data_IF_329910257352
#
_entry.id   IF_329910257352
#
_cell.length_a   1.000
_cell.length_b   1.000
_cell.length_c   1.000
_cell.angle_alpha   90.00
_cell.angle_beta   90.00
_cell.angle_gamma   90.00
#
_symmetry.space_group_name_H-M   'P 1'
#
loop_
_entity.id
_entity.type
_entity.pdbx_description
1 polymer ?
#
# COMPACT_ATOMS: atom_id res chain seq x y z
N UNK A 1 18.03 -3.61 -24.42
CA UNK A 1 17.49 -3.52 -23.20
C UNK A 1 15.72 -2.57 -23.73
N UNK A 2 14.86 -2.68 -23.48
CA UNK A 2 13.94 -1.94 -23.30
C UNK A 2 14.06 -0.89 -22.77
N UNK A 3 13.57 0.53 -23.59
CA UNK A 3 14.26 2.13 -22.65
C UNK A 3 13.42 2.15 -20.91
N UNK A 4 14.16 2.78 -19.98
CA UNK A 4 13.47 2.59 -18.88
C UNK A 4 12.67 3.79 -18.64
N UNK A 5 13.90 4.79 -19.11
CA UNK A 5 13.08 6.99 -19.36
C UNK A 5 12.04 6.64 -19.83
N UNK A 6 11.78 6.04 -21.13
CA UNK A 6 10.53 5.42 -21.92
C UNK A 6 9.62 4.84 -21.19
N UNK A 7 9.88 4.05 -20.32
CA UNK A 7 8.90 3.25 -20.09
C UNK A 7 8.17 4.11 -18.63
N UNK A 8 8.70 4.42 -17.84
CA UNK A 8 8.09 5.77 -17.08
C UNK A 8 7.80 6.88 -17.55
N UNK A 9 8.09 7.35 -18.66
CA UNK A 9 7.28 8.67 -19.38
C UNK A 9 5.94 8.09 -19.22
N UNK A 10 5.97 7.45 -20.47
CA UNK A 10 4.72 6.82 -20.68
C UNK A 10 3.64 6.02 -19.60
N UNK A 11 4.09 5.51 -18.81
CA UNK A 11 3.49 5.16 -17.41
C UNK A 11 2.94 6.32 -16.30
N UNK A 12 3.33 7.68 -16.32
CA UNK A 12 3.37 8.71 -15.82
C UNK A 12 4.19 8.51 -14.38
N UNK A 13 5.01 8.13 -14.68
CA UNK A 13 6.16 7.45 -13.40
C UNK A 13 7.68 8.56 -13.49
N UNK A 14 7.73 9.04 -14.30
CA UNK A 14 8.97 9.84 -14.49
C UNK A 14 8.64 11.74 -13.72
N UNK A 15 9.14 12.14 -12.39
CA UNK A 15 8.95 13.74 -12.20
C UNK A 15 10.09 14.04 -12.21
N UNK A 16 11.53 14.22 -11.48
CA UNK A 16 12.68 14.61 -11.81
C UNK A 16 13.81 13.73 -12.36
N UNK A 17 14.39 13.79 -13.07
CA UNK A 17 15.75 13.14 -13.79
C UNK A 17 16.80 14.46 -13.78
N UNK A 18 17.97 13.46 -13.19
CA UNK A 18 19.40 14.73 -13.12
C UNK A 18 20.17 14.03 -14.67
N UNK A 19 20.51 15.13 -15.34
CA UNK A 19 20.92 15.18 -16.75
C UNK A 19 22.17 13.95 -16.76
N UNK A 20 22.22 13.62 -17.96
CA UNK A 20 23.18 12.16 -18.40
C UNK A 20 22.38 11.30 -18.00
N UNK A 21 21.12 10.72 -17.37
CA UNK A 21 20.68 9.31 -16.87
C UNK A 21 20.36 8.87 -18.00
N UNK A 22 19.69 9.16 -18.74
CA UNK A 22 18.76 8.74 -19.84
C UNK A 22 20.08 7.93 -20.91
N UNK A 23 21.39 9.07 -20.68
CA UNK A 23 22.13 8.29 -21.97
C UNK A 23 23.46 7.29 -20.75
N UNK A 24 23.38 7.34 -19.72
CA UNK A 24 23.89 6.37 -18.64
C UNK A 24 22.76 5.27 -18.78
N UNK A 25 22.23 5.04 -18.75
CA UNK A 25 20.88 4.00 -18.81
C UNK A 25 20.99 3.25 -20.10
N UNK A 26 21.13 3.65 -21.41
CA UNK A 26 20.95 3.42 -22.59
C UNK A 26 22.45 2.37 -23.01
N UNK A 27 23.65 3.29 -21.87
CA UNK A 27 25.02 2.82 -22.68
C UNK A 27 25.13 1.06 -21.62
N UNK A 28 24.94 0.91 -20.59
CA UNK A 28 25.11 0.19 -19.78
C UNK A 28 23.96 -0.49 -19.03
N UNK A 29 24.34 -1.48 -18.33
CA UNK A 29 23.45 -2.17 -17.39
C UNK A 29 24.15 -1.25 -15.84
N UNK A 30 22.96 -1.11 -15.71
CA UNK A 30 22.99 0.38 -14.02
C UNK A 30 22.32 -0.64 -12.92
N UNK A 31 23.32 -0.25 -11.98
CA UNK A 31 23.11 -0.67 -11.09
C UNK A 31 21.98 0.65 -9.94
N UNK A 32 20.62 0.52 -10.35
CA UNK A 32 19.97 1.43 -8.75
C UNK A 32 19.30 0.69 -7.65
N UNK A 33 19.24 1.93 -6.69
CA UNK A 33 18.72 1.81 -5.21
C UNK A 33 17.28 2.20 -5.25
N UNK A 34 16.52 1.80 -4.18
CA UNK A 34 15.39 2.60 -3.48
C UNK A 34 15.31 2.55 -1.82
N UNK A 35 15.39 3.28 -1.18
CA UNK A 35 15.64 2.87 0.33
C UNK A 35 14.11 2.92 0.60
N UNK A 36 14.21 1.97 1.81
CA UNK A 36 12.43 2.03 2.85
C UNK A 36 12.53 1.87 4.09
N UNK A 37 11.79 3.12 5.06
CA UNK A 37 12.26 2.67 6.28
C UNK A 37 11.11 2.51 6.89
N UNK A 38 11.70 1.09 7.78
CA UNK A 38 10.56 -0.04 8.26
C UNK A 38 9.78 0.88 9.24
N UNK A 39 8.86 1.74 8.97
CA UNK A 39 7.94 2.50 9.98
C UNK A 39 7.14 1.87 10.71
N UNK A 40 6.50 1.07 9.57
CA UNK A 40 5.75 -0.07 10.39
C UNK A 40 6.02 -1.26 9.98
N UNK A 41 5.12 -2.34 10.39
CA UNK A 41 5.04 -4.10 10.28
C UNK A 41 4.62 -4.19 8.42
N UNK A 42 4.38 -3.27 7.73
CA UNK A 42 3.69 -3.37 6.71
C UNK A 42 4.11 -2.25 5.76
N UNK A 43 4.03 -2.31 4.35
CA UNK A 43 4.42 -1.40 3.73
C UNK A 43 2.47 -1.25 3.15
N UNK A 44 2.15 0.13 2.57
CA UNK A 44 0.87 0.53 2.39
C UNK A 44 1.00 0.83 0.32
N UNK A 45 0.00 0.98 0.28
CA UNK A 45 -0.29 1.00 -1.55
C UNK A 45 0.55 2.56 -1.67
N UNK A 46 0.72 3.64 -1.00
CA UNK A 46 1.44 4.68 -1.36
C UNK A 46 2.95 3.86 -1.58
N UNK A 47 3.70 3.48 -0.91
CA UNK A 47 5.14 2.98 -1.58
C UNK A 47 4.91 2.03 -2.82
N UNK A 48 3.93 1.38 -2.81
CA UNK A 48 3.60 0.76 -4.05
C UNK A 48 4.49 1.28 -5.39
N UNK A 49 3.92 2.66 -5.76
CA UNK A 49 4.78 3.61 -7.22
C UNK A 49 6.18 3.22 -6.89
N UNK A 50 6.98 3.49 -6.12
CA UNK A 50 8.11 3.04 -5.93
C UNK A 50 8.85 1.78 -5.85
N UNK A 51 8.17 0.79 -5.69
CA UNK A 51 8.64 -0.47 -5.98
C UNK A 51 8.11 -1.05 -7.48
N UNK A 52 6.75 -0.65 -7.75
CA UNK A 52 6.89 -1.01 -9.50
C UNK A 52 7.89 -0.22 -10.12
N UNK A 53 8.58 1.15 -10.00
CA UNK A 53 9.97 1.82 -10.32
C UNK A 53 10.85 0.89 -10.27
N UNK A 54 11.17 -0.14 -9.45
CA UNK A 54 12.21 -0.86 -9.29
C UNK A 54 11.79 -1.91 -9.84
N UNK A 55 10.59 -2.96 -10.30
CA UNK A 55 10.22 -3.15 -10.97
C UNK A 55 10.60 -3.57 -12.41
N UNK A 56 9.83 -2.39 -13.08
CA UNK A 56 10.30 -2.00 -14.20
C UNK A 56 11.72 -1.64 -14.92
N UNK A 57 12.30 -0.96 -13.65
CA UNK A 57 13.80 -1.38 -13.90
C UNK A 57 14.67 -2.66 -14.30
N UNK A 58 14.09 -3.36 -13.52
CA UNK A 58 14.47 -4.87 -13.74
C UNK A 58 14.20 -5.31 -14.73
N UNK A 59 12.89 -5.19 -15.59
CA UNK A 59 12.12 -5.51 -16.16
C UNK A 59 12.62 -4.69 -17.75
N UNK A 60 13.47 -3.63 -17.58
CA UNK A 60 14.59 -3.23 -18.46
C UNK A 60 15.98 -3.64 -18.68
N UNK A 61 16.39 -4.52 -17.82
CA UNK A 61 17.58 -5.68 -18.01
C UNK A 61 18.75 -4.79 -17.17
N UNK A 62 18.17 -3.80 -15.94
CA UNK A 62 18.92 -3.06 -14.99
C UNK A 62 18.77 -4.03 -13.69
N UNK A 63 19.74 -3.40 -12.83
CA UNK A 63 19.90 -4.47 -11.49
C UNK A 63 19.22 -3.56 -10.79
N UNK A 64 18.32 -3.87 -9.69
CA UNK A 64 17.72 -3.18 -9.00
C UNK A 64 18.11 -3.29 -7.40
N UNK A 65 18.29 -2.29 -6.59
CA UNK A 65 18.97 -2.84 -5.07
C UNK A 65 17.30 -2.00 -3.75
N UNK A 66 16.96 -2.96 -3.22
CA UNK A 66 16.09 -2.60 -2.15
C UNK A 66 16.71 -2.41 -1.10
N UNK A 67 16.94 -1.15 -0.63
CA UNK A 67 17.81 -0.97 0.62
C UNK A 67 16.29 -0.92 1.94
N UNK A 68 16.48 -1.52 2.73
CA UNK A 68 16.03 -1.61 4.24
C UNK A 68 16.49 -0.80 5.35
N UNK A 69 15.79 0.62 5.80
CA UNK A 69 16.41 1.55 6.49
C UNK A 69 16.41 1.10 7.94
N UNK A 70 17.44 0.04 8.23
CA UNK A 70 17.05 -0.06 9.60
C UNK A 70 17.95 0.60 10.53
N UNK A 71 19.02 1.59 10.01
CA UNK A 71 19.78 2.75 10.59
C UNK A 71 18.85 3.88 10.66
N UNK A 72 18.56 4.23 9.33
CA UNK A 72 17.53 5.59 8.83
C UNK A 72 15.95 4.88 10.04
N UNK A 73 15.88 4.13 9.92
CA UNK A 73 14.54 4.15 10.55
C UNK A 73 14.70 4.32 12.31
N UNK A 74 15.57 4.26 12.60
CA UNK A 74 15.77 4.64 13.88
C UNK A 74 15.64 6.36 14.30
N UNK A 75 15.92 7.01 13.15
CA UNK A 75 16.35 8.57 12.83
C UNK A 75 14.72 9.01 12.89
N UNK A 76 14.54 8.73 11.60
CA UNK A 76 13.02 9.12 10.45
C UNK A 76 13.32 10.51 9.80
N UNK A 77 12.58 10.09 8.21
CA UNK A 77 12.88 11.08 7.82
C UNK A 77 11.79 12.20 7.70
N UNK A 78 11.81 13.69 7.89
CA UNK A 78 11.77 14.70 7.96
C UNK A 78 11.35 15.08 6.63
N UNK A 79 11.29 14.56 5.23
CA UNK A 79 10.94 14.99 4.18
C UNK A 79 8.79 14.82 4.12
N UNK A 80 8.67 15.61 3.87
CA UNK A 80 7.31 15.72 3.35
C UNK A 80 6.40 15.73 5.11
N UNK A 81 6.93 16.01 6.13
CA UNK A 81 6.41 15.64 7.50
C UNK A 81 6.66 17.24 7.99
N UNK A 82 5.08 17.50 8.73
CA UNK A 82 5.43 18.70 9.64
C UNK A 82 5.42 18.63 11.14
N UNK A 83 5.81 17.49 11.61
CA UNK A 83 5.96 16.91 12.86
C UNK A 83 7.22 15.86 12.87
N UNK A 84 7.94 16.41 14.05
CA UNK A 84 8.69 15.29 14.23
C UNK A 84 8.29 13.36 14.36
N UNK A 85 9.23 12.36 13.95
CA UNK A 85 8.56 11.04 14.31
C UNK A 85 8.76 11.09 15.42
N UNK A 86 7.46 10.05 16.36
CA UNK A 86 7.76 9.05 17.11
C UNK A 86 8.95 8.15 16.98
N UNK A 87 10.68 7.84 17.67
CA UNK A 87 11.30 7.03 17.72
C UNK A 87 10.76 5.43 17.89
N UNK A 88 11.14 4.56 17.25
CA UNK A 88 10.21 3.15 17.37
C UNK A 88 11.97 2.54 18.31
N UNK A 89 11.29 1.39 19.49
CA UNK A 89 12.16 0.58 20.07
C UNK A 89 12.47 -0.32 19.16
N UNK A 90 14.41 -1.05 19.37
CA UNK A 90 14.89 -1.36 18.45
C UNK A 90 14.18 -2.85 18.28
N UNK A 91 13.32 -3.94 19.01
CA UNK A 91 12.65 -4.91 19.40
C UNK A 91 11.30 -4.32 17.73
N UNK A 92 10.64 -3.68 17.91
CA UNK A 92 9.81 -3.10 17.11
C UNK A 92 10.02 -3.09 15.51
N UNK A 93 11.59 -2.57 15.81
CA UNK A 93 12.14 -1.80 14.32
C UNK A 93 12.36 -3.20 13.59
N UNK A 94 13.26 -4.28 14.56
CA UNK A 94 13.68 -5.25 13.68
C UNK A 94 12.28 -6.40 13.29
N UNK A 95 11.82 -6.33 13.94
CA UNK A 95 10.04 -6.81 13.79
C UNK A 95 9.85 -6.03 12.18
N UNK A 96 9.77 -5.21 12.13
CA UNK A 96 9.48 -4.20 10.61
C UNK A 96 10.10 -5.07 9.48
N UNK A 97 11.24 -4.74 9.88
CA UNK A 97 12.57 -4.93 9.33
C UNK A 97 12.15 -6.29 8.23
N UNK A 98 11.68 -7.09 8.76
CA UNK A 98 11.30 -8.73 8.37
C UNK A 98 10.32 -8.70 7.49
N UNK A 99 9.46 -7.84 8.17
CA UNK A 99 7.86 -7.90 7.49
C UNK A 99 7.92 -7.10 6.79
N UNK A 100 8.99 -6.02 6.00
CA UNK A 100 8.40 -5.32 4.87
C UNK A 100 9.76 -5.74 3.97
N UNK A 101 11.06 -7.14 4.32
CA UNK A 101 11.63 -7.78 3.84
C UNK A 101 10.87 -8.64 2.74
N UNK A 102 10.24 -9.26 3.70
CA UNK A 102 9.19 -10.38 2.87
C UNK A 102 7.99 -10.11 2.18
N UNK A 103 7.73 -8.60 1.95
CA UNK A 103 6.47 -7.94 1.37
C UNK A 103 7.67 -7.92 0.14
N UNK A 104 8.51 -7.34 0.18
CA UNK A 104 9.37 -6.50 -0.87
C UNK A 104 9.66 -7.63 -2.01
N UNK A 105 10.01 -8.75 -1.18
CA UNK A 105 10.48 -10.13 -2.06
C UNK A 105 9.29 -10.83 -3.31
N UNK A 106 8.24 -10.53 -3.37
CA UNK A 106 7.39 -10.57 -3.98
C UNK A 106 7.19 -10.18 -5.60
N UNK A 107 7.87 -8.72 -5.30
CA UNK A 107 8.06 -7.50 -6.63
C UNK A 107 9.19 -7.77 -7.45
N UNK A 108 9.83 -8.44 -6.91
CA UNK A 108 11.61 -8.61 -7.66
C UNK A 108 12.29 -9.51 -7.85
N UNK A 109 12.64 -10.62 -8.91
CA UNK A 109 13.18 -10.98 -8.87
C UNK A 109 14.47 -11.60 -8.39
N UNK A 110 14.72 -12.13 -7.25
CA UNK A 110 16.17 -12.51 -6.32
C UNK A 110 16.65 -13.83 -7.26
N UNK A 111 15.55 -14.87 -7.53
CA UNK A 111 16.24 -15.88 -7.38
C UNK A 111 16.63 -16.22 -8.78
N UNK A 112 16.44 -15.36 -9.84
CA UNK A 112 17.34 -15.98 -11.21
C UNK A 112 18.87 -15.48 -11.42
N UNK A 113 19.11 -16.40 -12.08
CA UNK A 113 20.71 -16.06 -12.75
C UNK A 113 21.22 -15.03 -13.94
N UNK A 114 20.15 -14.18 -14.05
CA UNK A 114 20.28 -13.10 -14.92
C UNK A 114 21.12 -12.11 -13.94
N UNK A 115 21.83 -11.76 -14.89
CA UNK A 115 22.97 -10.85 -14.19
C UNK A 115 22.79 -9.10 -13.37
N UNK A 116 21.09 -9.28 -13.92
CA UNK A 116 20.20 -7.91 -13.05
C UNK A 116 19.33 -8.41 -12.08
N UNK A 117 20.20 -9.85 -11.57
CA UNK A 117 19.21 -10.42 -9.72
C UNK A 117 18.73 -9.30 -8.96
N UNK A 118 18.14 -8.89 -8.72
CA UNK A 118 17.63 -8.21 -7.39
C UNK A 118 18.68 -8.25 -6.37
N UNK A 119 18.81 -7.19 -5.30
CA UNK A 119 19.73 -7.56 -4.36
C UNK A 119 18.42 -6.63 -3.32
N UNK A 120 18.69 -7.13 -1.50
CA UNK A 120 18.09 -6.44 -0.77
C UNK A 120 19.21 -6.11 0.35
N UNK A 121 19.20 -5.32 1.17
CA UNK A 121 20.24 -4.76 1.77
C UNK A 121 19.55 -3.58 3.18
N UNK A 122 20.66 -3.82 4.13
CA UNK A 122 19.95 -2.96 5.79
C UNK A 122 21.31 -2.02 5.37
N UNK A 123 20.76 -0.54 6.01
CA UNK A 123 22.35 -0.27 6.20
C UNK A 123 22.64 0.38 7.28
N UNK A 124 21.50 -0.72 8.09
CA UNK A 124 22.13 -1.03 9.45
C UNK A 124 23.62 -1.20 9.44
N UNK A 125 23.96 -2.41 8.36
CA UNK A 125 24.92 -3.40 8.36
C UNK A 125 26.21 -2.57 8.43
N UNK A 126 26.40 -1.24 7.43
CA UNK A 126 27.22 -0.15 7.90
C UNK A 126 27.43 1.06 8.55
N UNK A 127 25.79 1.10 9.09
CA UNK A 127 25.86 2.39 9.86
C UNK A 127 26.54 2.20 10.92
N UNK A 128 25.96 1.16 11.51
CA UNK A 128 26.14 0.36 12.89
C UNK A 128 27.73 0.52 13.91
N UNK A 129 28.74 0.21 13.24
CA UNK A 129 29.81 0.45 13.68
C UNK A 129 30.36 1.65 13.74
N UNK A 130 29.49 2.89 12.69
CA UNK A 130 29.92 4.70 13.17
C UNK A 130 30.00 5.62 14.60
N UNK A 131 31.22 5.76 14.86
CA UNK A 131 31.12 6.17 15.39
C UNK A 131 30.99 7.70 15.54
N UNK A 132 30.02 8.86 16.08
CA UNK A 132 29.51 10.17 16.44
C UNK A 132 30.67 10.40 15.41
N UNK A 133 32.12 10.97 16.27
CA UNK A 133 33.66 11.50 15.29
C UNK A 133 33.78 10.70 14.07
N UNK A 134 33.40 9.40 13.96
CA UNK A 134 34.11 8.66 12.61
C UNK A 134 33.02 9.64 11.26
N UNK A 135 31.84 9.50 11.53
CA UNK A 135 30.61 10.47 10.62
C UNK A 135 31.12 11.61 10.36
N UNK A 136 31.25 12.17 11.43
CA UNK A 136 31.53 13.46 11.42
C UNK A 136 32.93 13.82 10.69
N UNK A 137 34.13 13.09 11.00
CA UNK A 137 35.19 13.14 9.48
C UNK A 137 34.93 12.61 8.44
N UNK A 138 34.22 11.53 7.94
CA UNK A 138 33.97 11.08 7.01
C UNK A 138 33.12 11.33 6.15
N UNK A 139 31.93 12.51 6.75
CA UNK A 139 30.64 12.76 6.19
C UNK A 139 30.74 13.87 6.34
N UNK A 140 30.44 14.46 7.99
CA UNK A 140 30.27 15.77 7.46
C UNK A 140 30.77 16.89 7.21
N UNK A 141 32.37 16.55 7.03
CA UNK A 141 33.31 17.68 6.02
C UNK A 141 32.43 17.46 5.07
N UNK A 142 32.14 17.12 4.45
CA UNK A 142 32.04 17.58 2.58
C UNK A 142 30.95 18.26 2.62
N UNK A 143 29.37 18.25 3.17
CA UNK A 143 28.69 18.78 3.30
C UNK A 143 28.33 20.07 3.91
N UNK A 144 28.53 21.17 3.66
CA UNK A 144 28.18 22.32 4.25
C UNK A 144 27.08 22.69 5.44
N UNK A 145 26.93 23.35 6.12
CA UNK A 145 25.26 23.34 6.89
C UNK A 145 24.79 24.08 5.78
N UNK A 146 25.09 25.32 4.87
CA UNK A 146 24.31 26.25 4.22
C UNK A 146 23.82 25.50 3.35
N UNK A 147 24.58 24.32 2.47
CA UNK A 147 24.18 23.64 1.68
C UNK A 147 23.03 22.74 2.35
N UNK A 148 22.64 22.16 3.38
CA UNK A 148 21.40 21.20 4.09
C UNK A 148 20.45 22.04 4.24
N UNK A 149 20.77 23.52 4.97
CA UNK A 149 19.93 24.59 5.33
C UNK A 149 18.83 24.98 3.95
N UNK A 150 19.74 24.92 2.62
CA UNK A 150 18.86 25.34 1.33
C UNK A 150 18.15 24.22 1.37
N UNK A 151 17.85 23.20 1.38
CA UNK A 151 16.72 22.44 1.07
C UNK A 151 15.44 22.56 1.30
N UNK A 152 14.51 22.48 0.16
CA UNK A 152 13.18 22.41 0.62
C UNK A 152 12.44 21.91 1.68
N UNK A 153 13.21 20.79 2.38
CA UNK A 153 12.28 20.08 2.85
C UNK A 153 13.00 20.66 4.35
N UNK A 154 13.93 20.78 4.23
CA UNK A 154 14.54 22.06 5.78
C UNK A 154 14.02 23.27 5.79
N UNK A 155 13.70 24.13 5.08
CA UNK A 155 12.96 25.28 4.85
C UNK A 155 11.60 25.05 5.34
N UNK A 156 11.08 24.18 4.56
CA UNK A 156 9.45 24.37 4.94
C UNK A 156 9.56 24.10 6.83
N UNK A 157 10.52 23.45 7.17
CA UNK A 157 10.45 23.10 8.59
C UNK A 157 10.58 24.43 9.74
N UNK A 158 12.01 25.15 9.19
CA UNK A 158 12.34 26.39 9.73
C UNK A 158 11.40 27.74 9.38
N UNK A 159 10.53 27.66 8.17
CA UNK A 159 9.93 29.05 7.95
C UNK A 159 8.66 28.25 7.95
N UNK A 160 8.23 27.42 8.13
CA UNK A 160 6.91 26.75 7.65
C UNK A 160 6.03 27.37 9.49
N UNK A 161 4.62 26.40 9.32
CA UNK A 161 3.59 26.66 10.69
C UNK A 161 4.30 26.06 11.23
N UNK A 162 4.87 24.90 11.19
CA UNK A 162 5.42 23.87 11.82
C UNK A 162 5.42 24.83 13.60
N UNK A 163 4.39 24.09 14.28
CA UNK A 163 4.42 24.57 15.84
C UNK A 163 6.07 23.50 16.62
N UNK A 164 7.26 22.69 15.84
CA UNK A 164 8.07 21.76 16.75
C UNK A 164 9.10 21.81 15.53
N UNK A 165 10.20 22.82 15.40
CA UNK A 165 11.49 23.09 14.87
C UNK A 165 11.83 22.04 14.02
N UNK A 166 12.98 21.55 13.23
CA UNK A 166 13.66 20.92 13.19
C UNK A 166 14.74 20.04 14.12
N UNK A 167 14.85 19.32 14.64
CA UNK A 167 15.59 18.46 15.69
C UNK A 167 16.89 18.40 14.62
N UNK A 168 18.26 18.42 15.46
CA UNK A 168 19.60 18.05 15.02
C UNK A 168 19.34 16.60 14.61
N UNK A 169 18.66 15.63 14.98
CA UNK A 169 18.73 14.11 14.69
C UNK A 169 17.67 14.31 12.93
N UNK A 170 16.53 15.08 13.38
CA UNK A 170 15.44 15.00 11.65
C UNK A 170 17.12 15.61 10.74
N UNK A 171 17.66 16.73 11.02
CA UNK A 171 18.41 17.57 10.26
C UNK A 171 19.77 16.87 9.32
N UNK A 172 20.22 15.60 10.68
CA UNK A 172 21.05 14.75 9.86
C UNK A 172 20.70 13.98 9.06
N UNK A 173 19.26 13.74 8.97
CA UNK A 173 18.52 12.26 7.95
C UNK A 173 19.56 12.55 6.61
N UNK A 174 19.71 14.07 5.93
CA UNK A 174 20.30 13.71 4.52
C UNK A 174 21.58 13.39 4.30
N UNK A 175 22.22 13.14 5.43
CA UNK A 175 23.56 12.39 5.58
C UNK A 175 23.67 11.13 5.83
N UNK A 176 22.78 10.79 6.47
CA UNK A 176 22.39 9.14 6.74
C UNK A 176 22.51 8.94 4.97
N UNK A 177 21.15 9.13 4.32
CA UNK A 177 20.79 8.72 3.02
C UNK A 177 21.65 9.16 2.46
N UNK A 178 22.99 10.50 2.03
CA UNK A 178 23.71 10.63 1.51
C UNK A 178 24.75 9.61 1.96
N UNK A 179 24.98 8.49 2.88
CA UNK A 179 26.05 8.07 2.66
C UNK A 179 25.90 7.01 2.39
N UNK A 180 24.77 5.86 2.63
CA UNK A 180 23.57 5.23 1.72
C UNK A 180 24.64 5.30 0.66
N UNK A 181 23.93 6.20 -0.64
CA UNK A 181 24.72 6.16 -1.86
C UNK A 181 25.65 6.05 -2.16
N UNK A 182 26.58 6.70 -1.23
CA UNK A 182 28.09 7.07 -1.24
C UNK A 182 28.71 4.95 -0.99
N UNK A 183 28.12 4.80 0.11
CA UNK A 183 28.53 3.39 0.60
C UNK A 183 28.19 1.94 -1.01
N UNK A 184 26.58 2.12 -1.40
CA UNK A 184 26.65 1.48 -2.35
C UNK A 184 27.16 2.02 -3.60
N UNK A 185 27.80 2.68 -3.66
CA UNK A 185 28.14 2.90 -5.03
C UNK A 185 29.56 2.62 -4.88
N UNK A 186 30.38 3.12 -3.83
CA UNK A 186 31.69 2.26 -3.62
C UNK A 186 31.40 0.68 -3.55
N UNK A 187 30.64 0.14 -3.33
CA UNK A 187 30.56 -1.34 -2.92
C UNK A 187 29.92 -2.25 -3.62
N UNK A 188 28.69 -1.51 -4.33
CA UNK A 188 27.84 -2.46 -5.48
C UNK A 188 28.00 -1.63 -6.82
N UNK A 189 28.85 -0.54 -7.10
CA UNK A 189 28.72 -0.19 -8.32
C UNK A 189 27.24 0.44 -8.47
N UNK A 190 26.68 0.80 -7.52
CA UNK A 190 25.26 1.53 -7.44
C UNK A 190 25.46 3.13 -8.04
N UNK A 191 24.95 3.41 -9.67
CA UNK A 191 25.43 4.99 -10.06
C UNK A 191 23.66 5.84 -9.87
N UNK A 192 22.56 5.19 -9.66
CA UNK A 192 21.26 5.70 -9.60
C UNK A 192 20.63 5.38 -8.38
N UNK A 193 20.11 6.64 -7.71
CA UNK A 193 19.05 6.42 -6.52
C UNK A 193 17.67 6.71 -7.51
N UNK A 194 16.55 6.02 -6.88
CA UNK A 194 15.44 5.93 -6.98
C UNK A 194 14.48 6.83 -5.89
N UNK A 195 13.63 7.19 -6.30
CA UNK A 195 12.70 7.94 -5.10
C UNK A 195 11.25 8.26 -5.45
N UNK A 196 10.22 8.55 -4.24
CA UNK A 196 9.78 9.80 -4.25
C UNK A 196 9.92 11.18 -4.81
N UNK A 197 9.24 12.13 -5.66
CA UNK A 197 9.67 13.33 -5.45
C UNK A 197 10.04 14.54 -4.26
N UNK A 198 9.20 13.94 -2.89
CA UNK A 198 9.93 14.32 -1.88
C UNK A 198 11.31 13.71 -1.61
N UNK A 199 11.94 12.97 -1.71
CA UNK A 199 13.09 12.61 -1.63
C UNK A 199 14.40 13.22 -2.68
N UNK A 200 13.95 14.27 -3.43
CA UNK A 200 14.71 14.77 -4.41
C UNK A 200 16.09 15.26 -3.66
N UNK A 201 15.49 16.52 -2.36
CA UNK A 201 16.48 17.13 -1.54
C UNK A 201 17.60 15.74 -0.85
N UNK A 202 17.06 14.89 -0.40
CA UNK A 202 17.95 13.73 -0.25
C UNK A 202 19.05 13.07 -0.46
N UNK A 203 18.26 12.86 -1.89
CA UNK A 203 18.80 12.23 -3.17
C UNK A 203 19.87 12.97 -3.61
N UNK A 204 20.22 14.69 -3.94
CA UNK A 204 20.68 15.17 -4.50
C UNK A 204 22.22 15.56 -3.94
N UNK A 205 21.77 15.39 -2.10
CA UNK A 205 22.85 15.24 -1.25
C UNK A 205 23.60 14.15 -1.32
N UNK A 206 23.38 13.04 -1.86
CA UNK A 206 23.63 11.94 -1.80
C UNK A 206 24.76 11.83 -2.91
N UNK A 207 24.37 12.18 -4.34
CA UNK A 207 25.25 12.57 -5.24
C UNK A 207 26.08 14.02 -5.07
N UNK A 208 26.17 14.64 -4.12
CA UNK A 208 26.95 15.82 -4.09
C UNK A 208 28.08 15.63 -3.06
N UNK A 209 27.49 14.68 -2.03
CA UNK A 209 28.49 13.94 -1.06
C UNK A 209 29.49 12.82 -1.92
N UNK A 210 29.13 11.85 -2.64
CA UNK A 210 29.99 11.32 -3.66
C UNK A 210 31.05 12.62 -4.42
N UNK A 211 30.77 13.45 -5.15
CA UNK A 211 31.30 13.83 -6.02
C UNK A 211 32.22 14.34 -5.07
N UNK A 212 31.82 15.50 -3.76
CA UNK A 212 33.31 16.18 -3.17
C UNK A 212 33.71 15.00 -2.36
N UNK A 213 33.58 14.03 -2.17
CA UNK A 213 34.45 12.84 -1.77
C UNK A 213 35.19 12.03 -2.50
N UNK A 214 34.87 11.71 -3.73
CA UNK A 214 35.66 11.08 -4.79
C UNK A 214 36.32 12.23 -6.21
N UNK A 215 35.52 13.40 -5.96
CA UNK A 215 35.89 14.05 -7.78
C UNK A 215 34.64 14.06 -8.16
N UNK A 216 35.18 15.35 -9.28
CA UNK A 216 34.21 15.45 -9.90
C UNK A 216 33.68 14.51 -11.43
N UNK A 217 34.67 13.50 -11.68
CA UNK A 217 34.61 12.80 -12.58
C UNK A 217 33.94 11.62 -12.48
N UNK A 218 32.86 11.52 -11.35
CA UNK A 218 31.92 10.50 -10.71
C UNK A 218 30.07 10.60 -11.32
N UNK A 219 30.09 9.01 -12.11
CA UNK A 219 28.67 9.29 -12.49
C UNK A 219 27.99 8.67 -11.26
N UNK A 220 27.22 9.82 -10.78
CA UNK A 220 26.00 9.42 -10.16
C UNK A 220 24.65 10.25 -10.61
N UNK A 221 23.61 9.44 -10.35
CA UNK A 221 22.69 10.07 -10.76
C UNK A 221 21.44 10.24 -9.62
N UNK A 222 20.02 10.71 -10.09
CA UNK A 222 18.76 10.64 -8.92
C UNK A 222 17.68 11.23 -10.14
N UNK A 223 16.78 10.27 -9.92
CA UNK A 223 15.33 10.40 -10.99
C UNK A 223 14.33 9.81 -9.70
N UNK A 224 12.99 10.52 -9.75
CA UNK A 224 12.29 10.64 -8.94
C UNK A 224 10.68 10.04 -9.54
N UNK A 225 10.13 9.67 -8.82
CA UNK A 225 8.55 9.63 -9.38
C UNK A 225 7.48 10.33 -8.67
N UNK A 226 6.73 11.07 -9.55
CA UNK A 226 5.44 11.79 -9.08
C UNK A 226 4.82 11.49 -7.46
N UNK A 227 4.29 11.99 -6.43
CA UNK A 227 3.84 11.93 -5.35
C UNK A 227 2.57 11.40 -6.10
N UNK A 228 1.66 9.88 -5.48
CA UNK A 228 0.45 9.65 -6.51
C UNK A 228 -0.99 10.60 -5.39
N UNK A 229 -1.63 11.27 -6.22
CA UNK A 229 -2.97 11.75 -5.68
C UNK A 229 -3.81 11.10 -6.03
N UNK A 230 -5.23 10.83 -5.35
CA UNK A 230 -6.60 11.02 -6.01
C UNK A 230 -6.85 11.91 -7.34
N UNK A 231 -7.67 12.07 -8.03
CA UNK A 231 -7.99 13.10 -9.14
C UNK A 231 -8.58 14.22 -8.29
N UNK A 232 -9.24 13.77 -7.47
CA UNK A 232 -9.94 15.18 -6.68
C UNK A 232 -8.71 15.76 -5.55
N UNK A 233 -7.68 15.69 -5.66
CA UNK A 233 -6.32 16.31 -5.36
C UNK A 233 -6.02 15.76 -3.92
N UNK A 234 -6.93 14.52 -3.01
CA UNK A 234 -6.72 13.98 -1.71
C UNK A 234 -5.70 12.81 -1.54
N UNK A 235 -5.19 13.16 -0.69
CA UNK A 235 -4.06 11.38 -0.22
C UNK A 235 -4.46 10.53 -1.06
N UNK A 236 -3.45 10.03 -1.48
CA UNK A 236 -3.87 8.59 -2.18
C UNK A 236 -3.50 7.47 -1.12
N UNK A 237 -4.15 6.57 -1.35
CA UNK A 237 -4.12 5.41 -0.32
C UNK A 237 -4.44 5.35 0.84
N UNK A 238 -5.42 6.50 1.32
CA UNK A 238 -6.13 6.78 2.48
C UNK A 238 -7.54 6.69 2.18
N UNK A 239 -8.33 6.14 3.30
CA UNK A 239 -9.47 5.91 3.38
C UNK A 239 -10.15 6.60 4.61
N UNK A 240 -11.38 6.58 5.37
CA UNK A 240 -11.91 6.98 6.12
C UNK A 240 -11.44 6.00 7.41
N UNK A 241 -11.21 4.91 7.04
CA UNK A 241 -10.51 3.72 8.12
C UNK A 241 -9.13 3.44 8.28
N UNK A 242 -8.52 4.53 7.35
CA UNK A 242 -6.68 4.54 7.54
C UNK A 242 -6.24 4.49 5.66
N UNK A 243 -5.11 4.11 6.22
CA UNK A 243 -4.33 3.24 4.71
C UNK A 243 -4.75 1.88 4.23
N UNK A 244 -4.83 1.55 2.94
CA UNK A 244 -4.27 0.26 2.51
C UNK A 244 -3.16 -0.11 2.52
N UNK A 245 -3.02 -1.14 3.61
CA UNK A 245 -1.96 -1.92 3.59
C UNK A 245 -1.52 -3.19 2.63
N UNK A 246 -0.29 -3.55 2.67
CA UNK A 246 0.08 -4.64 1.42
C UNK A 246 -0.09 -6.16 2.41
N UNK A 247 0.02 -5.76 3.76
CA UNK A 247 -0.09 -7.06 4.70
C UNK A 247 -1.30 -7.43 5.08
N UNK A 248 -1.73 -8.86 4.22
CA UNK A 248 -3.64 -9.06 4.58
C UNK A 248 -4.31 -9.40 6.02
N UNK A 249 -3.31 -9.00 6.98
CA UNK A 249 -3.55 -8.86 8.35
C UNK A 249 -3.92 -7.65 8.71
N UNK A 250 -3.21 -6.46 8.10
CA UNK A 250 -4.16 -5.22 8.05
C UNK A 250 -5.24 -4.65 7.18
N UNK A 251 -5.16 -5.46 5.63
CA UNK A 251 -6.12 -4.64 5.34
C UNK A 251 -6.41 -6.18 4.05
N UNK A 252 -7.83 -6.68 4.37
CA UNK A 252 -7.99 -7.88 3.68
C UNK A 252 -7.86 -7.87 2.45
N UNK A 253 -7.50 -9.06 1.45
CA UNK A 253 -7.41 -9.05 -0.15
C UNK A 253 -8.59 -8.55 -0.31
N UNK A 254 -9.91 -9.19 0.36
CA UNK A 254 -11.19 -8.25 -0.25
C UNK A 254 -11.48 -6.96 -0.07
N UNK A 255 -10.96 -6.28 0.70
CA UNK A 255 -10.82 -4.37 1.21
C UNK A 255 -9.55 -4.01 -0.16
N UNK A 256 -8.49 -4.95 -0.45
CA UNK A 256 -7.57 -4.78 -0.81
C UNK A 256 -8.03 -4.32 -2.48
N UNK A 257 -9.15 -5.54 -3.13
CA UNK A 257 -9.59 -5.56 -3.81
C UNK A 257 -10.84 -4.53 -4.47
N UNK A 258 -11.70 -4.20 -3.54
CA UNK A 258 -12.67 -3.29 -3.10
C UNK A 258 -12.21 -1.60 -3.58
N UNK A 259 -10.99 -1.42 -3.06
CA UNK A 259 -10.31 -0.37 -2.97
C UNK A 259 -10.04 -0.15 -4.44
N UNK A 260 -9.40 -1.03 -5.17
CA UNK A 260 -8.76 -0.87 -6.45
C UNK A 260 -10.30 -0.78 -7.72
N UNK A 261 -11.15 -1.74 -7.21
CA UNK A 261 -12.70 -1.53 -8.03
C UNK A 261 -13.28 -0.35 -7.90
N UNK A 262 -13.23 0.56 -6.74
CA UNK A 262 -14.17 1.59 -6.40
C UNK A 262 -13.33 2.88 -6.66
N UNK A 263 -11.81 3.01 -7.82
CA UNK A 263 -11.80 4.17 -7.89
C UNK A 263 -12.49 4.85 -9.16
N UNK A 264 -12.17 6.14 -9.45
CA UNK A 264 -12.58 7.05 -10.05
C UNK A 264 -12.22 6.48 -11.87
N UNK A 265 -12.98 6.80 -12.96
CA UNK A 265 -12.23 6.24 -14.09
C UNK A 265 -11.03 6.95 -14.11
N UNK A 266 -10.94 8.04 -13.93
CA UNK A 266 -10.00 9.15 -14.33
C UNK A 266 -8.49 8.25 -13.45
N UNK A 267 -8.74 8.11 -12.31
CA UNK A 267 -7.86 7.31 -11.35
C UNK A 267 -7.70 5.95 -12.25
N UNK A 268 -8.30 5.03 -12.31
CA UNK A 268 -8.43 3.61 -13.37
C UNK A 268 -7.66 3.56 -14.30
N UNK A 269 -7.70 5.09 -15.09
CA UNK A 269 -6.68 5.05 -16.14
C UNK A 269 -4.91 5.52 -15.98
N UNK A 270 -5.20 6.58 -14.69
CA UNK A 270 -3.41 6.50 -14.12
C UNK A 270 -2.77 5.66 -13.70
N UNK A 271 -3.96 5.02 -12.70
CA UNK A 271 -3.94 3.75 -11.64
C UNK A 271 -3.05 2.03 -12.94
N UNK A 272 -3.65 2.14 -13.35
CA UNK A 272 -3.37 0.87 -14.20
C UNK A 272 -2.01 1.22 -15.28
N UNK A 273 -1.81 2.10 -15.72
CA UNK A 273 -0.25 2.36 -15.53
C UNK A 273 0.62 2.52 -14.81
N UNK A 274 0.65 2.70 -13.85
CA UNK A 274 1.77 3.11 -12.20
C UNK A 274 1.61 1.44 -11.55
N UNK A 275 0.66 0.95 -11.92
CA UNK A 275 0.55 -0.63 -10.59
C UNK A 275 0.61 -1.65 -11.02
N UNK A 276 0.32 -1.61 -12.79
CA UNK A 276 0.46 -3.00 -13.17
C UNK A 276 1.49 -2.93 -14.08
N UNK A 277 1.80 -4.26 -14.18
CA UNK A 277 2.87 -4.76 -15.13
C UNK A 277 2.64 -4.83 -16.54
N UNK A 278 1.35 -4.71 -16.86
CA UNK A 278 0.50 -4.76 -18.26
C UNK A 278 1.56 -3.93 -19.48
N UNK A 279 1.65 -4.25 -20.54
CA UNK A 279 2.10 -3.48 -21.38
C UNK A 279 1.45 -2.27 -21.95
N UNK A 280 1.87 -1.36 -23.26
CA UNK A 280 0.97 -0.47 -23.48
C UNK A 280 0.34 -0.27 -24.27
N UNK A 281 0.34 -1.62 -25.42
CA UNK A 281 -0.79 -1.61 -26.20
C UNK A 281 -2.34 -2.51 -25.54
N UNK A 282 -1.76 -3.11 -24.52
CA UNK A 282 -2.72 -4.22 -23.68
C UNK A 282 -3.65 -2.91 -22.48
N UNK A 283 -2.52 -1.91 -22.16
CA UNK A 283 -3.83 -0.90 -21.59
C UNK A 283 -4.23 0.39 -22.22
N UNK A 284 -3.94 0.52 -23.91
CA UNK A 284 -4.69 1.38 -24.77
C UNK A 284 -5.94 0.75 -25.60
N UNK A 285 -5.83 -0.47 -25.17
CA UNK A 285 -7.09 -1.21 -26.02
C UNK A 285 -7.68 -1.55 -24.54
N UNK A 286 -7.83 -1.81 -23.35
CA UNK A 286 -8.76 -1.37 -22.12
C UNK A 286 -8.91 -0.12 -21.98
N UNK A 287 -8.58 0.68 -22.09
CA UNK A 287 -8.76 2.18 -22.03
C UNK A 287 -9.76 2.89 -23.11
N UNK A 288 -9.68 2.21 -24.60
CA UNK A 288 -10.71 2.12 -25.68
C UNK A 288 -12.01 1.83 -25.46
N UNK A 289 -11.50 0.08 -24.48
CA UNK A 289 -12.89 -0.52 -24.27
C UNK A 289 -13.46 0.04 -23.23
N UNK A 290 -13.25 0.52 -22.39
CA UNK A 290 -13.64 1.60 -20.81
C UNK A 290 -14.57 2.55 -21.88
N UNK A 291 -13.63 3.34 -22.50
CA UNK A 291 -14.09 4.81 -23.21
C UNK A 291 -15.83 4.32 -24.07
N UNK A 292 -16.16 3.43 -24.33
CA UNK A 292 -16.80 2.67 -24.76
C UNK A 292 -18.04 2.72 -23.92
N UNK A 293 -18.05 1.90 -23.10
CA UNK A 293 -19.39 1.70 -21.80
C UNK A 293 -18.28 1.78 -20.41
N UNK A 294 -18.08 3.12 -19.79
CA UNK A 294 -17.49 2.81 -18.77
C UNK A 294 -18.05 2.59 -17.20
N UNK A 295 -19.46 2.46 -17.59
CA UNK A 295 -20.71 1.13 -16.76
C UNK A 295 -20.04 0.28 -16.07
N UNK A 296 -19.33 -0.56 -17.05
CA UNK A 296 -18.69 -1.98 -17.35
C UNK A 296 -17.34 -2.23 -16.17
N UNK A 297 -17.12 -0.67 -15.94
CA UNK A 297 -15.54 -0.70 -15.06
C UNK A 297 -14.47 -1.65 -16.09
N UNK A 298 -14.22 -2.23 -16.83
CA UNK A 298 -13.23 -2.94 -17.12
C UNK A 298 -11.95 -2.25 -16.77
N UNK A 299 -11.74 -1.48 -16.71
CA UNK A 299 -10.24 -0.53 -16.49
C UNK A 299 -9.95 -0.94 -14.50
N UNK A 300 -11.13 -0.62 -13.83
CA UNK A 300 -11.32 -0.91 -12.44
C UNK A 300 -11.18 -2.19 -12.04
N UNK A 301 -11.78 -3.38 -12.89
CA UNK A 301 -11.74 -4.85 -12.72
C UNK A 301 -10.47 -5.18 -13.21
N UNK A 302 -9.75 -4.99 -13.87
CA UNK A 302 -8.53 -5.33 -14.54
C UNK A 302 -7.28 -4.80 -13.88
N UNK A 303 -7.57 -3.79 -13.42
CA UNK A 303 -6.18 -2.81 -12.26
C UNK A 303 -6.74 -3.34 -10.92
N UNK A 304 -8.21 -3.74 -10.25
CA UNK A 304 -7.97 -4.89 -9.16
C UNK A 304 -7.72 -6.09 -9.66
N UNK A 305 -7.64 -6.83 -10.04
CA UNK A 305 -6.99 -8.12 -10.69
C UNK A 305 -6.04 -8.33 -10.62
N UNK A 306 -5.11 -7.40 -11.80
CA UNK A 306 -3.45 -7.10 -11.68
C UNK A 306 -2.94 -6.94 -10.09
N UNK A 307 -3.48 -5.65 -9.37
CA UNK A 307 -2.85 -5.46 -8.19
C UNK A 307 -3.13 -6.65 -7.05
N UNK A 308 -4.18 -7.08 -6.98
CA UNK A 308 -4.22 -8.28 -6.15
C UNK A 308 -3.61 -9.25 -6.34
N UNK A 309 -3.35 -10.22 -7.73
CA UNK A 309 -2.45 -10.80 -8.09
C UNK A 309 -1.27 -10.75 -7.47
N UNK A 310 -0.64 -9.54 -8.04
CA UNK A 310 0.76 -8.89 -7.15
C UNK A 310 0.98 -9.20 -6.05
N UNK A 311 -0.05 -8.65 -4.85
CA UNK A 311 0.83 -8.13 -3.74
C UNK A 311 0.01 -9.38 -2.69
N UNK A 312 -1.15 -10.15 -3.17
CA UNK A 312 -1.25 -11.15 -2.45
C UNK A 312 -0.73 -12.67 -3.11
N UNK A 313 -2.17 -12.84 -4.48
CA UNK A 313 -2.05 -14.55 -5.08
C UNK A 313 -3.40 -14.42 -6.05
N UNK A 314 -3.42 -15.05 -6.68
CA UNK A 314 -4.21 -15.76 -7.58
C UNK A 314 -5.49 -16.16 -6.68
N UNK A 315 -5.52 -16.99 -5.73
CA UNK A 315 -6.34 -17.77 -4.76
C UNK A 315 -6.83 -17.23 -4.07
N UNK A 316 -5.88 -15.68 -3.48
CA UNK A 316 -6.82 -14.46 -2.42
C UNK A 316 -7.54 -13.78 -3.39
N UNK A 317 -6.92 -13.12 -4.90
CA UNK A 317 -7.77 -12.64 -5.91
C UNK A 317 -9.56 -13.60 -6.29
N UNK A 318 -9.39 -14.69 -6.49
CA UNK A 318 -10.69 -15.82 -6.72
C UNK A 318 -11.44 -15.33 -5.26
N UNK A 319 -11.06 -15.47 -4.21
CA UNK A 319 -11.71 -15.40 -2.47
C UNK A 319 -12.35 -14.03 -2.85
N UNK A 320 -11.63 -12.49 -2.82
CA UNK A 320 -12.52 -11.30 -3.12
C UNK A 320 -13.35 -11.20 -4.11
N UNK A 321 -13.23 -12.01 -5.48
CA UNK A 321 -14.15 -12.19 -6.41
C UNK A 321 -15.57 -13.05 -5.92
N UNK A 322 -15.15 -14.26 -4.80
CA UNK A 322 -16.44 -14.69 -4.52
C UNK A 322 -17.32 -13.85 -3.31
N UNK A 323 -16.64 -13.09 -2.33
CA UNK A 323 -16.88 -12.22 -1.08
C UNK A 323 -17.11 -10.94 -2.13
N UNK A 324 -17.32 -10.62 -3.50
CA UNK A 324 -17.69 -9.61 -3.76
C UNK A 324 -19.10 -9.63 -4.33
N UNK A 325 -19.45 -11.31 -4.73
CA UNK A 325 -20.60 -11.51 -4.63
C UNK A 325 -21.71 -11.41 -4.00
N UNK A 326 -21.34 -11.42 -2.71
CA UNK A 326 -22.42 -11.85 -1.53
C UNK A 326 -23.06 -11.14 -1.48
N UNK A 327 -22.53 -9.67 -1.73
CA UNK A 327 -23.37 -8.71 -1.52
C UNK A 327 -24.76 -8.92 -2.40
N UNK A 328 -24.39 -9.23 -3.80
CA UNK A 328 -25.33 -8.82 -4.67
C UNK A 328 -26.03 -9.93 -4.96
N UNK A 329 -26.39 -10.74 -3.62
CA UNK A 329 -27.64 -11.90 -4.10
C UNK A 329 -27.20 -13.21 -4.50
N UNK A 330 -25.77 -13.42 -4.41
CA UNK A 330 -25.38 -14.45 -5.85
C UNK A 330 -24.83 -16.04 -4.76
N UNK A 331 -24.68 -15.32 -3.30
CA UNK A 331 -24.46 -16.40 -2.32
C UNK A 331 -25.58 -17.20 -1.39
N UNK A 332 -24.51 -18.06 -1.46
CA UNK A 332 -25.74 -18.95 -0.44
C UNK A 332 -24.79 -18.75 0.97
N UNK A 333 -25.47 -20.10 2.29
CA UNK A 333 -25.33 -20.04 3.53
C UNK A 333 -23.70 -20.80 3.50
N UNK A 334 -23.26 -21.38 2.78
CA UNK A 334 -22.16 -21.95 2.60
C UNK A 334 -21.06 -21.13 1.83
N UNK A 335 -21.23 -20.29 1.18
CA UNK A 335 -20.53 -18.94 1.00
C UNK A 335 -20.22 -18.09 2.36
N UNK A 336 -21.03 -18.05 2.98
CA UNK A 336 -20.70 -17.03 4.12
C UNK A 336 -19.75 -17.76 5.28
N UNK A 337 -19.99 -19.10 5.18
CA UNK A 337 -19.37 -20.28 6.29
C UNK A 337 -18.06 -20.21 5.98
N UNK A 338 -17.18 -19.94 4.37
CA UNK A 338 -16.26 -20.39 3.77
C UNK A 338 -15.33 -18.90 4.13
N UNK A 339 -15.49 -18.09 4.77
CA UNK A 339 -15.40 -16.76 5.20
C UNK A 339 -14.24 -16.80 6.30
N UNK A 340 -13.17 -16.22 5.99
CA UNK A 340 -12.75 -16.12 7.63
C UNK A 340 -13.35 -14.87 7.89
N UNK A 341 -13.36 -14.42 9.35
CA UNK A 341 -14.22 -13.55 10.28
C UNK A 341 -13.72 -12.29 9.97
N UNK A 342 -12.52 -11.88 9.89
CA UNK A 342 -12.40 -10.51 8.98
C UNK A 342 -12.48 -9.92 8.15
N UNK A 343 -12.48 -11.01 6.72
CA UNK A 343 -13.45 -10.85 6.10
C UNK A 343 -14.96 -10.90 5.94
N UNK A 344 -15.07 -11.70 6.52
CA UNK A 344 -16.54 -11.40 6.86
C UNK A 344 -17.00 -10.18 7.05
N UNK A 345 -16.34 -9.64 8.46
CA UNK A 345 -16.76 -8.09 9.08
C UNK A 345 -16.61 -7.10 7.89
N UNK A 346 -15.43 -7.14 6.94
CA UNK A 346 -15.32 -6.41 6.37
C UNK A 346 -15.98 -6.17 4.84
N UNK A 347 -16.92 -7.36 4.60
CA UNK A 347 -17.80 -7.12 3.37
C UNK A 347 -19.63 -6.60 4.10
N UNK A 348 -19.75 -6.79 5.14
CA UNK A 348 -20.19 -6.58 6.01
C UNK A 348 -20.21 -4.59 6.40
N UNK A 349 -18.90 -4.52 6.24
CA UNK A 349 -18.74 -3.18 6.96
C UNK A 349 -19.77 -2.03 6.05
N UNK A 350 -20.01 -1.00 7.68
CA UNK A 350 -21.08 -0.29 6.66
C UNK A 350 -22.81 -0.40 6.83
N UNK A 351 -22.84 -2.09 7.06
CA UNK A 351 -24.37 -1.85 7.54
C UNK A 351 -24.84 -1.94 8.76
N UNK A 352 -26.36 -1.29 9.20
CA UNK A 352 -26.32 -1.35 10.57
C UNK A 352 -26.39 -2.84 11.45
N UNK A 353 -25.42 -2.90 12.55
CA UNK A 353 -25.40 -3.37 12.98
C UNK A 353 -25.78 -3.45 14.78
N UNK A 354 -26.36 -4.84 15.52
CA UNK A 354 -26.85 -4.72 16.39
C UNK A 354 -26.53 -6.04 17.73
N UNK A 355 -25.98 -5.67 18.52
CA UNK A 355 -25.12 -6.68 19.71
C UNK A 355 -26.42 -7.09 20.49
N UNK A 356 -26.58 -8.55 20.88
CA UNK A 356 -27.37 -9.09 21.14
C UNK A 356 -26.87 -10.15 22.22
N UNK A 357 -27.68 -10.35 23.74
CA UNK A 357 -26.76 -11.38 24.46
C UNK A 357 -27.40 -12.44 24.07
N UNK A 358 -26.73 -13.89 24.88
CA UNK A 358 -26.93 -15.15 24.63
C UNK A 358 -27.95 -15.54 24.84
N UNK A 359 -28.68 -14.87 25.91
CA UNK A 359 -29.67 -15.15 26.98
C UNK A 359 -31.30 -14.39 25.60
N UNK A 360 -30.77 -14.31 24.94
CA UNK A 360 -31.75 -13.79 23.98
C UNK A 360 -31.80 -14.66 22.62
N UNK A 361 -31.01 -15.98 22.53
CA UNK A 361 -31.46 -17.12 21.52
C UNK A 361 -32.30 -17.67 22.39
N UNK A 362 -32.96 -18.50 21.82
CA UNK A 362 -33.76 -19.81 21.56
C UNK A 362 -35.36 -18.45 21.32
N UNK A 363 -35.25 -17.65 21.30
CA UNK A 363 -36.74 -17.18 20.95
C UNK A 363 -36.69 -17.02 19.69
N UNK A 364 -38.06 -16.63 19.29
CA UNK A 364 -38.79 -16.57 17.59
C UNK A 364 -37.96 -15.66 17.05
N UNK A 365 -37.76 -15.43 16.00
CA UNK A 365 -37.32 -14.73 15.47
C UNK A 365 -38.24 -13.36 15.24
N UNK A 366 -39.03 -13.48 15.20
CA UNK A 366 -39.80 -12.10 15.44
C UNK A 366 -39.56 -11.14 16.48
N UNK A 367 -39.41 -12.01 17.88
CA UNK A 367 -39.08 -11.05 18.96
C UNK A 367 -37.52 -10.61 19.23
N UNK A 368 -36.47 -11.32 18.30
CA UNK A 368 -35.28 -10.91 18.13
C UNK A 368 -35.08 -9.92 16.97
N UNK A 369 -35.50 -10.07 16.10
CA UNK A 369 -35.61 -9.32 14.39
C UNK A 369 -36.14 -7.75 14.95
N UNK A 370 -37.32 -7.71 16.19
CA UNK A 370 -38.28 -6.68 16.37
C UNK A 370 -37.67 -5.52 17.54
N UNK A 371 -37.31 -6.47 18.81
CA UNK A 371 -37.30 -5.50 20.48
C UNK A 371 -36.03 -5.92 20.89
N UNK A 372 -34.89 -7.25 20.32
CA UNK A 372 -33.82 -7.09 20.91
C UNK A 372 -32.88 -6.37 19.75
N UNK A 373 -33.06 -6.49 18.19
CA UNK A 373 -32.08 -6.22 17.27
C UNK A 373 -33.31 -5.56 16.43
N UNK A 374 -33.81 -3.84 16.10
CA UNK A 374 -34.97 -3.20 15.57
C UNK A 374 -34.87 -3.43 13.75
N UNK A 375 -34.36 -4.90 13.54
CA UNK A 375 -34.40 -4.46 11.92
C UNK A 375 -35.62 -4.03 11.15
N UNK A 376 -36.65 -4.73 12.08
CA UNK A 376 -38.13 -4.14 11.67
C UNK A 376 -38.66 -3.45 12.88
N UNK A 377 -39.64 -2.37 12.26
CA UNK A 377 -40.22 -1.57 12.93
C UNK A 377 -41.39 -2.15 13.91
N UNK A 378 -42.12 -3.22 13.13
CA UNK A 378 -43.32 -4.27 13.78
C UNK A 378 -43.40 -5.50 13.29
N UNK A 379 -44.12 -6.00 14.82
CA UNK A 379 -44.26 -7.94 14.23
C UNK A 379 -44.84 -8.16 12.89
N UNK A 380 -45.73 -6.87 12.77
CA UNK A 380 -46.57 -7.45 11.76
C UNK A 380 -46.14 -7.14 10.08
N UNK A 381 -45.01 -5.91 10.30
CA UNK A 381 -44.57 -5.70 8.85
C UNK A 381 -43.24 -7.09 8.81
N UNK A 382 -42.78 -7.76 9.75
CA UNK A 382 -42.05 -8.51 9.63
C UNK A 382 -42.66 -9.40 9.14
N UNK A 383 -44.12 -10.12 10.08
CA UNK A 383 -44.95 -11.09 9.57
C UNK A 383 -45.28 -11.04 8.07
N UNK A 384 -45.83 -9.75 7.52
CA UNK A 384 -46.07 -9.56 6.03
C UNK A 384 -44.57 -9.84 5.00
N UNK A 385 -43.89 -9.53 5.27
CA UNK A 385 -42.27 -9.67 4.27
C UNK A 385 -41.94 -11.43 4.85
N UNK A 386 -42.22 -11.97 5.86
CA UNK A 386 -41.70 -13.05 5.85
C UNK A 386 -42.85 -14.31 5.04
N UNK A 387 -44.12 -13.95 5.13
CA UNK A 387 -45.25 -14.49 4.09
C UNK A 387 -44.60 -14.08 2.58
N UNK A 388 -44.52 -12.90 2.47
CA UNK A 388 -44.07 -12.35 0.52
C UNK A 388 -42.44 -13.20 0.36
N UNK A 389 -41.77 -14.12 1.24
CA UNK A 389 -40.11 -14.45 0.94
C UNK A 389 -39.27 -13.20 0.91
N UNK A 390 -39.63 -12.38 1.63
CA UNK A 390 -38.50 -10.99 2.01
C UNK A 390 -37.90 -10.82 2.88
N UNK A 391 -37.62 -11.94 3.69
CA UNK A 391 -36.83 -12.04 4.57
C UNK A 391 -35.76 -13.32 4.63
N UNK A 392 -34.78 -13.00 5.47
CA UNK A 392 -33.71 -14.17 4.98
C UNK A 392 -32.98 -14.36 6.17
N UNK A 393 -32.24 -15.22 7.00
CA UNK A 393 -31.42 -15.29 7.70
C UNK A 393 -29.98 -15.89 7.06
N UNK A 394 -28.77 -15.38 7.39
CA UNK A 394 -27.52 -15.96 6.38
C UNK A 394 -27.95 -16.72 4.97
N UNK A 395 -28.58 -15.62 4.37
CA UNK A 395 -29.00 -15.95 3.08
C UNK A 395 -30.20 -17.14 2.74
N UNK A 396 -30.32 -17.94 3.82
CA UNK A 396 -31.47 -18.84 4.18
C UNK A 396 -32.79 -17.94 4.03
N UNK A 397 -33.90 -17.90 3.41
CA UNK A 397 -35.01 -17.60 3.21
C UNK A 397 -35.64 -18.09 4.78
N UNK A 398 -36.32 -17.43 5.59
CA UNK A 398 -37.02 -17.27 6.65
C UNK A 398 -38.47 -17.79 6.34
N UNK A 399 -38.66 -19.42 6.65
CA UNK A 399 -39.93 -19.41 6.44
C UNK A 399 -40.74 -19.45 7.14
N UNK A 400 -40.61 -19.18 8.07
CA UNK A 400 -41.91 -18.84 9.38
C UNK A 400 -41.35 -17.68 10.55
N UNK A 401 -42.19 -16.85 10.70
CA UNK A 401 -41.40 -15.37 11.78
C UNK A 401 -41.87 -15.79 12.88
N UNK A 402 -42.00 -17.14 13.43
CA UNK A 402 -42.47 -17.81 14.73
C UNK A 402 -41.06 -18.85 14.59
N UNK A 403 -40.34 -18.98 13.77
CA UNK A 403 -38.84 -20.18 13.87
C UNK A 403 -38.26 -19.06 14.65
N UNK A 404 -37.41 -20.27 16.00
CA UNK A 404 -36.54 -20.01 16.54
C UNK A 404 -35.23 -19.84 16.23
N UNK A 405 -34.34 -18.87 16.99
CA UNK A 405 -33.30 -18.37 16.35
C UNK A 405 -32.02 -19.45 17.79
N UNK A 406 -31.57 -20.31 17.31
CA UNK A 406 -30.37 -20.76 18.33
C UNK A 406 -29.21 -20.55 17.92
N UNK A 407 -28.31 -21.61 18.50
CA UNK A 407 -26.66 -21.04 18.54
C UNK A 407 -26.65 -21.51 17.24
N UNK A 408 -26.72 -22.80 16.62
CA UNK A 408 -26.37 -23.80 15.05
C UNK A 408 -26.95 -22.47 14.56
N UNK A 409 -27.09 -21.28 14.39
CA UNK A 409 -28.19 -20.12 13.08
C UNK A 409 -26.76 -19.18 13.13
N UNK A 410 -26.18 -19.50 14.23
CA UNK A 410 -24.62 -18.31 14.12
C UNK A 410 -23.72 -18.89 13.27
N UNK A 411 -22.93 -18.06 12.40
CA UNK A 411 -21.75 -17.72 11.63
C UNK A 411 -20.45 -17.70 12.79
N UNK A 412 -19.80 -18.84 12.74
CA UNK A 412 -18.70 -18.47 13.72
C UNK A 412 -18.96 -18.46 15.14
N UNK A 413 -20.29 -19.06 15.61
CA UNK A 413 -20.95 -19.22 16.75
C UNK A 413 -21.21 -17.84 17.18
N UNK A 414 -21.09 -16.95 16.71
CA UNK A 414 -21.29 -15.42 17.12
C UNK A 414 -21.84 -14.25 16.05
N UNK A 415 -22.64 -14.88 14.95
CA UNK A 415 -22.90 -13.32 14.08
C UNK A 415 -24.10 -13.95 13.28
N UNK A 416 -25.14 -13.50 13.36
CA UNK A 416 -26.45 -13.47 12.45
C UNK A 416 -26.32 -12.62 11.63
N UNK A 417 -26.62 -12.87 10.38
CA UNK A 417 -26.89 -11.74 9.04
C UNK A 417 -28.30 -11.61 8.72
N UNK A 418 -29.18 -11.21 8.89
CA UNK A 418 -30.22 -10.57 8.74
C UNK A 418 -30.73 -9.88 7.18
N UNK A 419 -31.53 -10.23 6.36
CA UNK A 419 -31.67 -9.31 4.99
C UNK A 419 -32.77 -9.25 5.13
N UNK A 420 -33.52 -8.06 4.96
CA UNK A 420 -35.00 -7.21 4.77
C UNK A 420 -34.72 -6.95 3.37
N UNK A 421 -35.57 -7.95 2.26
CA UNK A 421 -35.87 -7.45 0.91
C UNK A 421 -34.22 -8.06 0.32
N UNK A 422 -34.14 -7.27 -1.24
CA UNK A 422 -32.97 -7.63 -1.86
C UNK A 422 -31.64 -6.95 -1.23
N UNK A 423 -31.79 -6.01 -0.97
CA UNK A 423 -30.63 -5.23 -0.89
C UNK A 423 -30.14 -4.55 0.67
N UNK A 424 -31.20 -4.99 1.45
CA UNK A 424 -30.71 -4.48 2.86
C UNK A 424 -30.16 -5.36 4.34
N UNK A 425 -29.04 -5.59 4.15
CA UNK A 425 -28.40 -6.15 5.46
C UNK A 425 -28.24 -5.16 6.86
N UNK A 426 -28.55 -6.57 7.51
CA UNK A 426 -28.06 -6.29 9.26
C UNK A 426 -27.46 -6.99 9.59
N UNK A 427 -26.38 -6.83 10.47
CA UNK A 427 -25.43 -8.16 11.43
C UNK A 427 -26.25 -7.77 12.63
N UNK A 428 -25.78 -9.11 13.31
CA UNK A 428 -26.27 -9.15 14.60
C UNK A 428 -25.06 -9.64 15.02
N UNK A 429 -24.32 -9.33 16.11
CA UNK A 429 -23.14 -9.85 17.21
C UNK A 429 -23.57 -10.43 18.31
N UNK A 430 -23.38 -11.65 18.58
CA UNK A 430 -24.28 -12.17 19.87
C UNK A 430 -22.86 -12.67 20.83
N UNK A 431 -23.03 -12.06 22.17
CA UNK A 431 -21.68 -11.61 23.22
C UNK A 431 -22.62 -12.71 24.35
#
# INVERSE_FOLDING_TARGET
>A
MKNFIEELKWRGMLAQIMPGTEELLQKEMVTAYLGTDPTADSLHIGHLCGIMMLRHLQRCGHKPIILVGGATGMIGDPSGKSQERNLLDDKTLYHNQECIKAQVAKFLDFDTDAPNKAEMVNNYDWMKDFTFLDFARVVGKHITVNYMMAKDSVQQRLNGTARDGLSFTEFTYQLLQGYDFLYLYKNKNCKLQLGGNDQWGNMTTGTELIRRTLGNEVETYALTCPLITKADGKKFGKTESGNIWLDPKRTTPYKFYQFWLNVSDDDAERYIKIFTSLDKETIDALVEEHKQDPGRRVLQKRLAEETTILVHSQEALDAAIEASGILFGKSTKESLLKLDEQTFLDIFDGVPQYTIGKEQLNQPAVEILTQAAPVFASKGEMRKLVQGGGVSLNKEKLAAFDRVITEDDLIDGKYLLAQKGKKNYFLLTVK
#
